data_IF_003058650777
#
_entry.id   IF_003058650777
#
_cell.length_a   1.000
_cell.length_b   1.000
_cell.length_c   1.000
_cell.angle_alpha   90.00
_cell.angle_beta   90.00
_cell.angle_gamma   90.00
#
_symmetry.space_group_name_H-M   'P 1'
#
loop_
_entity.id
_entity.type
_entity.pdbx_description
1 polymer ?
#
# COMPACT_ATOMS: atom_id res chain seq x y z
N UNK A 1 -16.13 -28.83 -23.74
CA UNK A 1 -16.67 -27.81 -24.37
C UNK A 1 -18.29 -27.28 -23.53
N UNK A 2 -17.98 -26.52 -22.51
CA UNK A 2 -19.11 -25.94 -21.75
C UNK A 2 -20.86 -25.89 -22.66
N UNK A 3 -21.90 -26.87 -21.97
CA UNK A 3 -22.78 -26.73 -22.19
C UNK A 3 -23.52 -25.13 -22.38
N UNK A 4 -23.21 -23.96 -21.02
CA UNK A 4 -23.34 -22.95 -21.02
C UNK A 4 -23.04 -22.43 -22.22
N UNK A 5 -21.90 -22.51 -22.41
CA UNK A 5 -21.51 -21.72 -23.40
C UNK A 5 -22.38 -21.54 -24.89
N UNK A 6 -22.49 -23.30 -25.50
CA UNK A 6 -23.83 -23.53 -26.20
C UNK A 6 -25.03 -22.36 -26.31
N UNK A 7 -25.36 -22.76 -24.75
CA UNK A 7 -26.91 -21.84 -25.06
C UNK A 7 -27.28 -20.78 -25.08
N UNK A 8 -25.57 -19.99 -24.30
CA UNK A 8 -26.18 -18.34 -24.21
C UNK A 8 -25.10 -17.59 -25.90
N UNK A 9 -24.74 -18.42 -26.34
CA UNK A 9 -24.10 -18.10 -27.45
C UNK A 9 -24.99 -18.57 -29.18
N UNK A 10 -25.09 -19.67 -28.73
CA UNK A 10 -25.74 -20.32 -30.24
C UNK A 10 -27.09 -20.25 -30.31
N UNK A 11 -27.99 -20.59 -29.15
CA UNK A 11 -29.11 -20.35 -29.14
C UNK A 11 -29.90 -19.05 -29.18
N UNK A 12 -29.27 -18.15 -28.10
CA UNK A 12 -29.77 -16.81 -27.90
C UNK A 12 -28.93 -15.86 -28.98
N UNK A 13 -28.14 -15.83 -29.01
CA UNK A 13 -27.55 -14.75 -30.76
C UNK A 13 -27.90 -15.34 -31.54
N UNK A 14 -27.97 -16.50 -32.38
CA UNK A 14 -28.69 -16.91 -33.45
C UNK A 14 -27.20 -16.48 -34.70
N UNK A 15 -26.08 -16.78 -33.86
CA UNK A 15 -25.29 -15.92 -34.81
C UNK A 15 -24.22 -17.71 -35.25
N UNK A 16 -24.65 -18.42 -36.54
CA UNK A 16 -24.34 -19.22 -37.24
C UNK A 16 -22.83 -18.95 -37.77
N UNK A 17 -21.87 -17.84 -37.60
CA UNK A 17 -20.39 -17.69 -38.30
C UNK A 17 -19.45 -17.38 -37.06
N UNK A 18 -18.55 -18.28 -37.48
CA UNK A 18 -17.35 -18.38 -36.47
C UNK A 18 -16.59 -16.77 -35.99
N UNK A 19 -16.65 -16.20 -37.03
CA UNK A 19 -16.17 -14.57 -37.22
C UNK A 19 -17.03 -13.24 -36.56
N UNK A 20 -18.42 -13.84 -36.91
CA UNK A 20 -19.40 -12.96 -35.79
C UNK A 20 -19.43 -12.91 -34.43
N UNK A 21 -19.16 -14.46 -34.09
CA UNK A 21 -18.65 -14.94 -32.35
C UNK A 21 -17.65 -14.54 -31.18
N UNK A 22 -16.84 -14.71 -32.53
CA UNK A 22 -15.70 -13.88 -31.97
C UNK A 22 -15.10 -12.77 -31.81
N UNK A 23 -15.94 -12.11 -32.25
CA UNK A 23 -15.84 -10.32 -32.85
C UNK A 23 -16.74 -9.93 -31.47
N UNK A 24 -17.83 -10.42 -31.08
CA UNK A 24 -19.02 -10.22 -30.41
C UNK A 24 -18.07 -10.32 -29.08
N UNK A 25 -17.53 -11.76 -28.33
CA UNK A 25 -16.96 -11.95 -27.49
C UNK A 25 -15.80 -11.13 -27.03
N UNK A 26 -15.04 -10.23 -27.90
CA UNK A 26 -13.99 -9.56 -28.29
C UNK A 26 -14.55 -7.82 -27.49
N UNK A 27 -15.69 -7.45 -28.15
CA UNK A 27 -16.57 -6.57 -27.49
C UNK A 27 -16.59 -6.68 -26.29
N UNK A 28 -17.75 -7.99 -26.01
CA UNK A 28 -17.86 -8.10 -24.55
C UNK A 28 -16.32 -7.65 -23.39
N UNK A 29 -15.61 -7.92 -23.64
CA UNK A 29 -14.34 -8.55 -22.98
C UNK A 29 -13.99 -6.95 -22.87
N UNK A 30 -13.80 -6.34 -23.88
CA UNK A 30 -13.10 -4.84 -24.10
C UNK A 30 -14.42 -4.16 -23.00
N UNK A 31 -15.52 -4.03 -23.28
CA UNK A 31 -16.57 -3.22 -22.57
C UNK A 31 -16.08 -3.76 -20.95
N UNK A 32 -16.55 -4.77 -20.71
CA UNK A 32 -15.86 -4.95 -19.42
C UNK A 32 -14.74 -4.45 -18.78
N UNK A 33 -13.50 -4.59 -19.44
CA UNK A 33 -12.11 -3.87 -19.02
C UNK A 33 -11.93 -2.40 -18.75
N UNK A 34 -12.94 -1.39 -20.00
CA UNK A 34 -13.73 -0.11 -19.72
C UNK A 34 -14.69 -0.01 -18.41
N UNK A 35 -15.27 -0.97 -18.07
CA UNK A 35 -16.34 -0.29 -17.00
C UNK A 35 -15.30 -0.87 -15.38
N UNK A 36 -14.29 -1.58 -15.63
CA UNK A 36 -12.95 -1.92 -14.88
C UNK A 36 -12.48 -0.22 -14.13
N UNK A 37 -11.86 -0.32 -15.72
CA UNK A 37 -11.27 0.97 -15.36
C UNK A 37 -11.74 2.08 -14.64
N UNK A 38 -12.95 2.09 -15.28
CA UNK A 38 -13.79 3.61 -14.64
C UNK A 38 -14.24 3.47 -13.26
N UNK A 39 -14.83 1.78 -12.60
CA UNK A 39 -14.92 1.60 -11.20
C UNK A 39 -13.28 1.97 -10.24
N UNK A 40 -12.28 1.31 -11.12
CA UNK A 40 -11.30 1.21 -10.53
C UNK A 40 -10.69 2.96 -10.16
N UNK A 41 -10.90 3.71 -10.88
CA UNK A 41 -10.69 5.17 -11.10
C UNK A 41 -11.47 5.32 -9.76
N UNK A 42 -12.64 5.54 -9.67
CA UNK A 42 -13.65 6.09 -8.97
C UNK A 42 -13.27 5.49 -7.51
N UNK A 43 -13.16 3.96 -7.05
CA UNK A 43 -12.63 3.48 -6.39
C UNK A 43 -11.57 4.15 -5.65
N UNK A 44 -10.03 4.19 -6.12
CA UNK A 44 -9.06 4.89 -5.90
C UNK A 44 -9.47 6.24 -5.50
N UNK A 45 -10.15 7.27 -6.31
CA UNK A 45 -10.45 8.32 -5.80
C UNK A 45 -10.72 8.08 -4.38
N UNK A 46 -12.34 7.67 -4.04
CA UNK A 46 -12.92 7.50 -2.89
C UNK A 46 -11.87 6.75 -1.19
N UNK A 47 -11.21 5.87 -2.18
CA UNK A 47 -10.01 5.30 -0.73
C UNK A 47 -9.26 6.78 -0.71
N UNK A 48 -8.49 7.21 -1.48
CA UNK A 48 -7.32 8.52 -1.31
C UNK A 48 -8.76 9.07 -0.18
N UNK A 49 -9.58 10.29 -0.95
CA UNK A 49 -10.16 10.56 -0.30
C UNK A 49 -10.51 10.32 1.75
N UNK A 50 -10.76 8.90 1.87
CA UNK A 50 -11.22 8.64 2.95
C UNK A 50 -9.75 8.68 3.95
N UNK A 51 -8.50 7.95 3.40
CA UNK A 51 -7.69 7.95 3.83
C UNK A 51 -6.94 9.08 4.27
N UNK A 52 -6.99 10.37 3.63
CA UNK A 52 -6.40 11.55 3.62
C UNK A 52 -7.73 12.45 5.43
N UNK A 53 -9.05 12.42 4.71
CA UNK A 53 -9.11 12.74 5.89
C UNK A 53 -9.39 12.40 7.01
N UNK A 54 -8.92 10.96 7.30
CA UNK A 54 -9.12 10.29 8.48
C UNK A 54 -7.41 10.80 8.90
N UNK A 55 -6.82 11.37 7.76
CA UNK A 55 -5.06 11.42 8.41
C UNK A 55 -5.30 12.83 9.00
N UNK A 56 -5.91 13.52 8.07
CA UNK A 56 -6.43 15.26 8.92
C UNK A 56 -6.72 15.20 10.33
N UNK A 57 -7.97 14.71 10.41
CA UNK A 57 -8.42 14.16 11.62
C UNK A 57 -7.87 13.57 12.49
N UNK A 58 -6.48 12.72 12.58
CA UNK A 58 -5.41 12.42 13.29
C UNK A 58 -4.96 13.55 13.38
N UNK A 59 -4.17 14.38 12.44
CA UNK A 59 -3.24 15.57 12.90
C UNK A 59 -4.14 16.24 13.79
N UNK A 60 -4.99 16.50 13.72
CA UNK A 60 -6.24 17.65 14.04
C UNK A 60 -6.17 17.40 15.61
N UNK A 61 -6.21 16.09 15.83
CA UNK A 61 -6.61 15.19 17.08
C UNK A 61 -5.65 15.57 17.98
N UNK A 62 -4.31 15.05 17.24
CA UNK A 62 -3.23 14.75 18.43
C UNK A 62 -2.28 16.53 18.36
N UNK A 63 -2.68 17.84 17.52
CA UNK A 63 -2.58 18.85 17.55
C UNK A 63 -3.23 19.02 18.98
N UNK A 64 -4.70 19.22 18.76
CA UNK A 64 -5.60 19.86 20.13
C UNK A 64 -5.03 18.95 21.40
N UNK A 65 -4.68 17.64 21.50
CA UNK A 65 -4.49 17.15 22.64
C UNK A 65 -2.69 17.82 22.99
N UNK A 66 -2.08 18.57 22.10
CA UNK A 66 -0.63 18.83 22.44
C UNK A 66 -1.10 20.06 22.72
N UNK A 67 -1.62 21.01 22.21
CA UNK A 67 -1.89 22.07 22.80
C UNK A 67 -2.73 22.19 24.46
N UNK A 68 -3.74 21.28 24.56
CA UNK A 68 -4.73 21.11 26.36
C UNK A 68 -3.46 20.42 27.23
N UNK A 69 -2.06 20.04 26.73
CA UNK A 69 -1.85 19.20 27.69
C UNK A 69 -0.94 20.17 29.12
N UNK A 70 -0.43 19.20 30.24
CA UNK A 70 -0.13 20.60 31.23
C UNK A 70 1.65 20.79 30.63
N UNK A 71 1.81 22.21 31.16
CA UNK A 71 3.07 22.96 30.49
C UNK A 71 4.31 22.03 31.08
N UNK A 72 4.49 21.33 32.50
CA UNK A 72 5.47 20.32 32.72
C UNK A 72 5.68 19.41 31.37
N UNK A 73 4.36 18.68 31.24
CA UNK A 73 4.72 17.87 29.73
C UNK A 73 5.53 19.01 28.35
N UNK A 74 5.29 19.88 28.45
CA UNK A 74 5.50 21.02 27.17
C UNK A 74 7.38 20.96 27.32
N UNK A 75 7.54 21.40 28.69
CA UNK A 75 8.75 21.73 29.28
C UNK A 75 10.18 20.09 28.53
N UNK A 76 9.28 19.46 28.77
CA UNK A 76 10.38 17.77 28.85
C UNK A 76 10.38 18.01 27.43
N UNK A 77 9.18 18.02 26.54
CA UNK A 77 9.26 17.68 25.27
C UNK A 77 10.08 18.94 23.88
N UNK A 78 10.77 17.97 23.60
CA UNK A 78 11.22 19.12 22.00
C UNK A 78 10.63 19.22 21.09
N UNK A 79 10.47 20.29 20.86
CA UNK A 79 9.76 20.62 19.84
C UNK A 79 9.78 20.09 18.37
N UNK A 80 10.80 19.32 18.03
CA UNK A 80 11.43 18.65 16.90
C UNK A 80 10.61 17.24 17.01
N UNK A 81 10.96 16.60 18.41
CA UNK A 81 9.71 15.48 18.92
C UNK A 81 8.63 15.26 18.49
N UNK A 82 8.02 16.63 18.88
CA UNK A 82 6.58 16.88 18.34
C UNK A 82 5.78 16.89 17.37
N UNK A 83 6.83 17.59 16.49
CA UNK A 83 6.54 17.63 14.49
C UNK A 83 6.96 16.35 14.44
N UNK A 84 7.75 15.50 14.58
CA UNK A 84 7.87 14.19 14.57
C UNK A 84 6.64 13.29 14.65
N UNK A 85 6.24 13.22 16.03
CA UNK A 85 5.27 12.07 16.21
C UNK A 85 4.30 12.80 15.41
N UNK A 86 3.17 14.44 15.34
CA UNK A 86 1.83 14.49 14.72
C UNK A 86 2.33 14.46 13.25
N UNK A 87 3.40 13.98 12.50
CA UNK A 87 3.25 14.05 11.21
C UNK A 87 4.28 12.81 10.73
N UNK A 88 5.15 12.68 11.22
CA UNK A 88 5.45 11.56 10.78
C UNK A 88 4.54 9.63 11.17
N UNK A 89 4.05 10.14 12.81
CA UNK A 89 4.01 8.53 12.64
C UNK A 89 2.43 9.03 12.34
N UNK A 90 1.51 10.07 11.73
CA UNK A 90 0.13 10.21 11.38
C UNK A 90 0.35 9.48 9.54
N UNK A 91 1.71 9.88 9.18
CA UNK A 91 1.70 9.73 7.90
C UNK A 91 2.29 7.94 7.42
N UNK A 92 2.39 7.56 8.79
CA UNK A 92 3.22 5.73 8.39
C UNK A 92 1.36 5.49 9.12
N UNK A 93 0.41 5.92 9.56
CA UNK A 93 -0.85 5.46 9.99
C UNK A 93 -1.60 5.20 8.81
N UNK A 94 -1.52 6.10 8.20
CA UNK A 94 -2.11 6.42 6.49
C UNK A 94 -1.54 5.75 5.25
N UNK A 95 -0.32 5.38 5.72
CA UNK A 95 0.18 4.27 4.81
C UNK A 95 -0.23 2.75 5.39
N UNK A 96 -0.54 2.92 6.25
CA UNK A 96 -1.24 1.83 6.90
C UNK A 96 -2.26 0.86 6.47
N UNK A 97 -3.24 2.34 6.68
CA UNK A 97 -4.34 2.58 6.84
C UNK A 97 -4.92 1.91 5.03
N UNK A 98 -3.89 2.79 4.12
CA UNK A 98 -4.15 2.55 2.55
C UNK A 98 -3.59 1.07 2.70
N UNK A 99 -2.51 0.54 2.54
CA UNK A 99 -2.40 -0.79 2.56
C UNK A 99 -3.58 -1.73 2.89
N UNK A 100 -3.92 -1.77 4.12
CA UNK A 100 -5.24 -2.69 4.46
C UNK A 100 -6.49 -2.04 3.47
N UNK A 101 -7.02 -1.08 3.58
CA UNK A 101 -7.89 -0.93 2.53
C UNK A 101 -7.98 -1.86 1.14
N UNK A 102 -6.38 -2.05 0.92
CA UNK A 102 -6.14 -2.15 -0.59
C UNK A 102 -6.17 -3.58 -0.87
N UNK A 103 -5.34 -4.07 0.77
CA UNK A 103 -5.47 -5.78 0.99
C UNK A 103 -6.83 -6.40 1.25
N UNK A 104 -7.58 -5.33 1.43
CA UNK A 104 -8.95 -5.89 1.97
C UNK A 104 -9.97 -6.22 0.45
N UNK A 105 -9.66 -4.83 -0.62
CA UNK A 105 -9.85 -5.50 -2.26
C UNK A 105 -9.47 -6.43 -2.81
N UNK A 106 -8.43 -6.17 -2.68
CA UNK A 106 -7.87 -7.55 -3.68
C UNK A 106 -8.41 -8.93 -3.09
N UNK A 107 -8.17 -9.33 -1.72
CA UNK A 107 -8.61 -10.42 -0.93
C UNK A 107 -9.82 -10.66 -1.33
N UNK A 108 -11.15 -9.74 -1.74
CA UNK A 108 -12.12 -9.79 -2.19
C UNK A 108 -12.39 -9.71 -3.54
N UNK A 109 -11.88 -9.73 -3.91
CA UNK A 109 -11.32 -9.71 -5.99
C UNK A 109 -11.15 -11.24 -6.27
N UNK A 110 -10.06 -12.03 -5.00
CA UNK A 110 -9.60 -13.33 -5.05
C UNK A 110 -9.98 -14.10 -4.46
N UNK A 111 -11.32 -13.87 -3.61
CA UNK A 111 -12.45 -15.06 -3.57
C UNK A 111 -13.60 -15.02 -4.39
N UNK A 112 -13.78 -14.15 -5.23
CA UNK A 112 -15.19 -14.06 -6.23
C UNK A 112 -14.11 -14.76 -7.38
N UNK A 113 -12.46 -14.48 -7.76
CA UNK A 113 -12.27 -15.46 -8.62
C UNK A 113 -12.35 -16.67 -8.58
N UNK A 114 -11.68 -17.11 -7.13
CA UNK A 114 -12.00 -18.62 -6.52
C UNK A 114 -13.62 -19.33 -6.58
N UNK A 115 -14.32 -18.49 -5.99
CA UNK A 115 -15.75 -19.07 -6.26
C UNK A 115 -16.08 -18.92 -7.65
N UNK A 116 -15.79 -18.36 -8.64
CA UNK A 116 -16.07 -18.46 -10.42
C UNK A 116 -15.42 -19.50 -10.67
N UNK A 117 -14.03 -19.82 -10.18
CA UNK A 117 -13.05 -20.88 -10.99
C UNK A 117 -14.00 -22.31 -10.53
N UNK A 118 -14.49 -22.25 -9.08
CA UNK A 118 -14.58 -23.50 -8.65
C UNK A 118 -15.92 -23.94 -9.00
N UNK A 119 -16.79 -23.14 -9.29
CA UNK A 119 -18.19 -23.23 -10.06
C UNK A 119 -17.78 -24.01 -11.41
N UNK A 120 -16.55 -23.23 -12.32
CA UNK A 120 -15.97 -23.66 -13.69
C UNK A 120 -15.34 -25.24 -13.58
N UNK A 121 -14.53 -25.49 -12.73
CA UNK A 121 -14.17 -26.74 -12.77
C UNK A 121 -12.67 -26.70 -11.24
N UNK A 122 -13.33 -27.56 -10.25
CA UNK A 122 -12.76 -28.01 -9.35
C UNK A 122 -11.87 -28.45 -8.96
N UNK A 123 -11.68 -29.26 -10.15
CA UNK A 123 -10.54 -30.04 -10.18
C UNK A 123 -9.17 -29.46 -10.64
N UNK A 124 -8.89 -28.14 -11.59
CA UNK A 124 -8.04 -27.67 -12.10
C UNK A 124 -7.55 -26.84 -10.85
N UNK A 125 -9.35 -25.85 -10.70
CA UNK A 125 -9.14 -25.24 -9.41
C UNK A 125 -8.42 -25.33 -8.05
N UNK A 126 -8.61 -26.52 -7.68
CA UNK A 126 -7.96 -26.76 -6.32
C UNK A 126 -6.17 -27.32 -6.66
N UNK A 127 -5.85 -27.82 -7.94
CA UNK A 127 -4.38 -28.11 -8.20
C UNK A 127 -3.91 -26.71 -8.06
N UNK A 128 -4.54 -25.56 -8.81
CA UNK A 128 -3.73 -24.53 -8.91
C UNK A 128 -3.54 -23.58 -7.26
N UNK A 129 -4.56 -23.83 -6.57
CA UNK A 129 -4.51 -23.77 -5.18
C UNK A 129 -3.47 -24.06 -4.30
N UNK A 130 -3.12 -25.63 -4.57
CA UNK A 130 -2.28 -26.05 -3.60
C UNK A 130 -0.75 -25.63 -4.41
N UNK A 131 -0.87 -25.69 -5.56
CA UNK A 131 0.65 -25.17 -6.05
C UNK A 131 1.34 -23.74 -5.87
N UNK A 132 -0.40 -23.05 -6.07
CA UNK A 132 -0.28 -21.06 -5.56
C UNK A 132 0.14 -21.17 -3.99
N UNK A 133 -0.36 -21.51 -2.82
CA UNK A 133 0.27 -22.18 -1.73
C UNK A 133 1.03 -23.02 -1.29
N UNK A 134 1.52 -23.56 -2.03
CA UNK A 134 3.10 -24.09 -1.69
C UNK A 134 4.23 -23.52 -1.86
N UNK A 135 3.93 -22.49 -3.29
CA UNK A 135 5.18 -21.39 -3.59
C UNK A 135 4.90 -20.55 -2.60
N UNK A 136 3.70 -20.13 -1.48
CA UNK A 136 3.82 -18.56 -1.08
C UNK A 136 4.36 -19.51 0.29
N UNK A 137 3.66 -20.75 0.96
CA UNK A 137 4.58 -21.22 2.33
C UNK A 137 5.99 -20.81 1.70
N UNK A 138 6.77 -21.45 1.37
CA UNK A 138 8.07 -21.41 0.82
C UNK A 138 8.83 -20.46 0.84
N UNK A 139 8.13 -19.18 -0.09
CA UNK A 139 8.28 -17.57 -0.06
C UNK A 139 7.93 -17.11 1.56
N UNK A 140 7.64 -17.43 2.21
CA UNK A 140 7.11 -17.13 3.77
C UNK A 140 8.13 -17.02 4.54
N UNK A 141 8.60 -18.73 4.52
CA UNK A 141 9.37 -19.44 4.82
C UNK A 141 11.45 -18.71 5.12
N UNK A 142 11.30 -18.23 3.75
CA UNK A 142 12.97 -17.27 3.26
C UNK A 142 12.53 -15.80 3.61
N UNK A 143 11.18 -15.45 3.27
CA UNK A 143 10.95 -14.18 3.82
C UNK A 143 11.28 -13.61 5.18
N UNK A 144 10.79 -14.18 6.62
CA UNK A 144 10.80 -13.92 7.34
C UNK A 144 11.43 -13.82 8.11
N UNK A 145 12.67 -14.35 8.20
CA UNK A 145 14.03 -13.79 9.06
C UNK A 145 14.80 -12.40 8.59
N UNK A 146 14.75 -12.40 7.64
CA UNK A 146 15.26 -10.80 6.75
C UNK A 146 14.28 -9.77 7.38
N UNK A 147 13.26 -9.65 6.94
CA UNK A 147 11.73 -8.63 7.31
C UNK A 147 12.33 -8.04 8.31
N UNK A 148 12.02 -8.61 9.64
CA UNK A 148 12.26 -8.42 11.18
C UNK A 148 13.47 -7.48 11.61
N UNK A 149 14.77 -7.89 11.46
CA UNK A 149 16.19 -6.91 11.23
C UNK A 149 16.25 -6.02 10.42
N UNK A 150 15.79 -6.24 8.80
CA UNK A 150 15.56 -4.87 8.30
C UNK A 150 15.20 -4.40 8.97
N UNK A 151 13.69 -4.33 9.31
CA UNK A 151 12.79 -3.12 9.52
C UNK A 151 13.24 -2.34 11.22
N UNK A 152 14.08 -2.91 12.11
CA UNK A 152 15.12 -2.73 13.27
C UNK A 152 16.12 -1.80 12.59
N UNK A 153 16.70 -2.17 11.83
CA UNK A 153 17.88 -1.23 11.54
C UNK A 153 17.66 0.09 10.80
N UNK A 154 16.42 -0.21 9.95
CA UNK A 154 15.82 1.15 9.39
C UNK A 154 15.59 2.06 10.08
N UNK A 155 14.55 1.52 11.18
CA UNK A 155 13.76 2.55 12.09
C UNK A 155 15.11 2.99 12.80
N UNK A 156 16.29 2.00 13.21
CA UNK A 156 17.52 2.95 13.63
C UNK A 156 18.16 4.20 13.11
N UNK A 157 18.59 3.55 11.34
CA UNK A 157 19.29 4.32 10.65
C UNK A 157 18.51 5.28 10.22
N UNK A 158 16.66 5.40 9.77
CA UNK A 158 16.24 6.84 9.72
C UNK A 158 16.12 7.73 11.18
N UNK A 159 15.92 7.31 12.37
CA UNK A 159 16.39 7.87 13.45
C UNK A 159 17.66 8.85 13.43
N UNK A 160 18.69 8.09 13.31
CA UNK A 160 20.39 8.66 13.09
C UNK A 160 20.31 9.61 12.13
N UNK A 161 19.68 9.75 11.10
CA UNK A 161 19.70 10.93 9.47
C UNK A 161 19.21 11.73 10.34
N UNK A 162 17.90 11.84 10.64
CA UNK A 162 17.38 12.91 11.24
C UNK A 162 17.83 13.45 12.50
N UNK A 163 18.32 12.70 13.15
CA UNK A 163 19.27 13.51 14.31
C UNK A 163 20.41 14.17 13.50
N UNK A 164 21.04 13.59 12.81
CA UNK A 164 22.57 14.34 11.90
C UNK A 164 21.46 15.52 11.41
N UNK A 165 20.34 15.37 10.36
CA UNK A 165 20.19 16.59 10.11
C UNK A 165 19.76 18.23 10.81
N UNK A 166 19.13 17.10 11.76
CA UNK A 166 18.62 18.34 12.85
C UNK A 166 19.85 19.19 14.11
N UNK A 167 21.04 18.45 13.62
CA UNK A 167 22.50 19.22 14.34
C UNK A 167 22.63 20.02 13.48
N UNK A 168 22.96 19.63 12.26
CA UNK A 168 23.55 19.93 11.10
C UNK A 168 22.93 21.40 10.81
N UNK A 169 21.53 21.12 10.86
CA UNK A 169 20.85 22.33 10.71
C UNK A 169 21.01 23.16 11.39
N UNK A 170 20.41 23.27 13.16
CA UNK A 170 20.38 23.94 14.18
C UNK A 170 22.23 24.55 14.63
N UNK A 171 23.42 23.67 14.07
CA UNK A 171 24.61 24.50 14.00
C UNK A 171 25.26 24.94 12.46
N UNK A 172 23.99 25.41 12.24
CA UNK A 172 24.42 25.81 10.13
C UNK A 172 25.48 26.66 10.44
N UNK A 173 25.55 27.99 11.17
CA UNK A 173 26.53 28.92 11.15
C UNK A 173 27.78 28.52 11.44
N UNK A 174 28.24 27.64 12.05
CA UNK A 174 29.37 27.12 12.90
C UNK A 174 29.66 26.06 11.69
N UNK A 175 28.96 25.63 10.99
CA UNK A 175 29.13 24.38 9.79
C UNK A 175 29.80 25.26 8.76
N UNK A 176 29.28 26.62 8.61
CA UNK A 176 29.71 27.18 7.15
C UNK A 176 31.23 27.96 7.97
N UNK A 177 31.20 28.17 9.36
CA UNK A 177 32.67 29.12 9.78
C UNK A 177 33.53 28.02 9.70
N UNK A 178 33.61 26.90 10.12
CA UNK A 178 34.98 26.45 10.29
C UNK A 178 34.65 25.15 8.71
N UNK A 179 33.81 25.42 7.78
CA UNK A 179 34.09 24.46 6.74
C UNK A 179 33.51 23.13 6.78
N UNK A 180 32.77 23.03 7.99
CA UNK A 180 32.73 21.53 8.05
C UNK A 180 31.27 20.50 7.36
N UNK A 181 31.54 20.87 6.55
CA UNK A 181 30.11 20.68 5.34
C UNK A 181 30.42 19.18 4.70
N UNK A 182 31.71 18.45 4.56
CA UNK A 182 32.44 17.42 4.14
C UNK A 182 32.22 16.35 5.43
N UNK A 183 32.24 16.79 6.58
CA UNK A 183 31.90 16.06 7.84
C UNK A 183 30.90 15.43 8.15
N UNK A 184 29.78 16.27 8.13
CA UNK A 184 28.66 16.52 8.19
C UNK A 184 27.87 15.58 7.21
N UNK A 185 28.15 15.67 5.67
CA UNK A 185 28.28 14.93 4.61
C UNK A 185 28.05 13.49 4.85
N UNK A 186 29.44 13.03 5.11
CA UNK A 186 29.93 11.35 5.27
C UNK A 186 29.06 11.52 6.30
N UNK A 187 28.67 11.93 7.53
CA UNK A 187 28.03 11.16 8.71
C UNK A 187 26.28 11.09 8.28
N UNK A 188 25.90 11.82 7.12
CA UNK A 188 24.80 11.43 6.87
C UNK A 188 24.47 10.21 5.66
N UNK A 189 26.06 10.21 5.25
CA UNK A 189 25.73 9.03 3.85
C UNK A 189 26.30 7.30 4.82
N UNK A 190 27.09 7.62 6.14
CA UNK A 190 27.28 6.37 6.69
C UNK A 190 25.64 5.90 6.95
N UNK A 191 24.56 6.75 7.48
CA UNK A 191 23.06 6.17 7.70
C UNK A 191 22.60 6.24 6.57
N UNK A 192 22.79 6.17 5.48
CA UNK A 192 22.25 6.03 4.44
C UNK A 192 22.18 4.47 3.69
#
# INVERSE_FOLDING_TARGET
ESKFFKTIFVDYLSISDYKHVTISISIIIILIYLIKLIYHRFFNRFRLKFVNNFTENLINNFFTKFQTQSYINYKYSSSSSVIHKIFTESNQIRNILDSVILAFTESFTITLLLVTSLMYDYVITLIALLFFSTVYIVWLFFSKTDLNSLGRIRKSQEKQRFKTFQISYSSFREVLIYNQHKFFRKIFENHN
#
